data_IF_112966034046
#
_entry.id   IF_112966034046
#
_cell.length_a   1.000
_cell.length_b   1.000
_cell.length_c   1.000
_cell.angle_alpha   90.00
_cell.angle_beta   90.00
_cell.angle_gamma   90.00
#
_symmetry.space_group_name_H-M   'P 1'
#
loop_
_entity.id
_entity.type
_entity.pdbx_description
1 polymer ?
#
# COMPACT_ATOMS: atom_id res chain seq x y z
N UNK A 1 -4.25 2.44 -11.02
CA UNK A 1 -2.99 1.28 -10.37
C UNK A 1 -1.42 1.77 -10.40
N UNK A 2 -1.12 1.81 -9.19
CA UNK A 2 0.54 2.04 -8.72
C UNK A 2 1.26 1.32 -9.38
N UNK A 3 2.36 1.19 -9.14
CA UNK A 3 3.86 0.85 -9.41
C UNK A 3 4.18 1.27 -7.65
N UNK A 4 4.63 0.23 -6.91
CA UNK A 4 5.33 -0.25 -5.71
C UNK A 4 6.18 -0.40 -5.33
N UNK A 5 7.46 0.60 -5.11
CA UNK A 5 8.90 -0.31 -5.05
C UNK A 5 9.44 -0.26 -3.65
N UNK A 6 10.48 -1.13 -3.39
CA UNK A 6 10.95 -1.59 -2.26
C UNK A 6 11.74 -0.65 -1.84
N UNK A 7 12.47 -0.71 -0.64
CA UNK A 7 13.35 0.24 -0.16
C UNK A 7 15.10 0.31 -0.90
N UNK A 8 15.24 -1.23 -1.88
CA UNK A 8 16.39 -1.02 -2.29
C UNK A 8 16.06 -1.18 -3.70
N UNK A 9 14.97 -0.69 -4.41
CA UNK A 9 14.75 -0.33 -5.86
C UNK A 9 14.26 -1.87 -6.92
N UNK A 10 15.07 -2.69 -6.00
CA UNK A 10 15.14 -4.21 -6.66
C UNK A 10 13.87 -4.77 -6.98
N UNK A 11 12.83 -5.12 -6.05
CA UNK A 11 11.74 -5.24 -6.01
C UNK A 11 10.65 -4.30 -6.75
N UNK A 12 9.57 -4.72 -7.36
CA UNK A 12 8.56 -4.02 -7.89
C UNK A 12 7.15 -4.86 -8.06
N UNK A 13 6.24 -3.93 -7.42
CA UNK A 13 4.62 -4.51 -7.47
C UNK A 13 4.16 -3.34 -8.17
N UNK A 14 2.97 -3.88 -9.12
CA UNK A 14 1.80 -3.36 -9.77
C UNK A 14 0.55 -3.77 -8.59
N UNK A 15 -0.13 -2.56 -8.21
CA UNK A 15 -1.17 -2.94 -7.28
C UNK A 15 -1.84 -1.82 -7.00
N UNK A 16 -3.18 -1.54 -6.24
CA UNK A 16 -4.23 -0.40 -5.59
C UNK A 16 -3.56 -1.07 -3.90
N UNK A 17 -3.62 0.12 -2.89
CA UNK A 17 -3.53 0.47 -2.00
C UNK A 17 -4.81 -0.02 -1.42
N UNK A 18 -4.74 -1.14 -0.35
CA UNK A 18 -6.35 -1.58 -0.35
C UNK A 18 -6.43 -1.81 1.32
N UNK A 19 -5.41 -1.34 1.93
CA UNK A 19 -5.60 -1.60 3.81
C UNK A 19 -4.04 -1.06 3.93
N UNK A 20 -4.17 -0.01 5.20
CA UNK A 20 -3.07 0.36 6.02
C UNK A 20 -3.39 -0.25 7.08
N UNK A 21 -2.01 -1.23 8.00
CA UNK A 21 -2.20 -2.14 8.75
C UNK A 21 -0.93 -1.17 9.58
N UNK A 22 -1.18 -2.01 11.02
CA UNK A 22 -0.04 -1.47 11.88
C UNK A 22 1.41 -2.27 11.26
N UNK A 23 1.97 -1.15 11.04
CA UNK A 23 3.57 -1.01 10.06
C UNK A 23 3.29 -2.07 8.81
N UNK A 24 2.17 -1.98 8.37
CA UNK A 24 2.44 -2.61 6.94
C UNK A 24 1.36 -1.86 5.99
N UNK A 25 1.36 -2.51 4.89
CA UNK A 25 -0.07 -2.33 3.42
C UNK A 25 -0.29 -3.44 3.25
N UNK A 26 -1.54 -3.32 2.29
CA UNK A 26 -1.97 -4.44 1.90
C UNK A 26 -2.44 -3.75 0.57
N UNK A 27 -1.78 -4.61 -0.98
CA UNK A 27 -1.92 -4.17 -2.16
C UNK A 27 -2.53 -5.15 -2.94
N UNK A 28 -3.68 -4.81 -3.37
CA UNK A 28 -4.26 -5.67 -4.76
C UNK A 28 -3.76 -5.65 -5.89
N UNK A 29 -3.22 -6.98 -6.11
CA UNK A 29 -2.56 -6.89 -7.82
C UNK A 29 -3.45 -6.85 -8.76
N UNK A 30 -3.23 -6.42 -9.89
CA UNK A 30 -4.42 -6.95 -11.38
C UNK A 30 -4.73 -8.32 -11.25
N UNK A 31 -4.19 -9.56 -10.84
CA UNK A 31 -4.22 -10.64 -10.82
C UNK A 31 -5.21 -10.90 -9.89
N UNK A 32 -5.72 -9.77 -9.33
CA UNK A 32 -7.14 -10.28 -8.16
C UNK A 32 -6.13 -10.82 -6.70
N UNK A 33 -4.84 -11.02 -6.82
CA UNK A 33 -4.25 -11.59 -5.38
C UNK A 33 -4.08 -10.64 -4.72
N UNK A 34 -3.59 -10.34 -3.29
CA UNK A 34 -2.95 -9.62 -2.52
C UNK A 34 -1.49 -9.99 -2.03
N UNK A 35 -0.94 -8.93 -2.10
CA UNK A 35 0.57 -9.05 -1.09
C UNK A 35 0.44 -7.98 -0.28
N UNK A 36 0.94 -8.13 1.17
CA UNK A 36 1.08 -6.94 2.41
C UNK A 36 2.90 -7.28 3.03
N UNK A 37 3.07 -5.72 2.52
CA UNK A 37 4.47 -5.24 2.48
C UNK A 37 4.48 -4.57 3.47
N UNK A 38 5.58 -4.71 4.41
CA UNK A 38 6.18 -3.87 5.98
C UNK A 38 6.63 -2.30 5.46
N UNK A 39 5.67 -1.82 6.01
CA UNK A 39 6.24 0.18 5.68
C UNK A 39 7.45 0.42 5.70
N UNK A 40 8.21 -0.62 6.62
CA UNK A 40 9.68 -0.43 6.08
C UNK A 40 10.37 -0.38 5.20
N UNK A 41 10.16 -1.49 4.56
CA UNK A 41 10.27 -1.86 3.05
C UNK A 41 10.32 -0.91 2.06
N UNK A 42 8.92 0.14 2.26
CA UNK A 42 8.38 0.77 0.96
C UNK A 42 9.73 1.79 0.64
N UNK A 43 9.62 2.16 -0.92
CA UNK A 43 10.46 3.39 -1.06
C UNK A 43 9.84 4.15 -0.45
N UNK A 44 11.11 5.23 -0.39
CA UNK A 44 10.53 7.15 0.61
C UNK A 44 9.47 7.79 -0.37
N UNK A 45 9.37 7.70 -1.98
CA UNK A 45 8.06 7.94 -2.28
C UNK A 45 6.73 7.16 -2.46
N UNK A 46 6.81 5.94 -2.10
CA UNK A 46 5.51 5.30 -1.31
C UNK A 46 5.34 5.06 -0.46
N UNK A 47 6.35 5.43 1.13
CA UNK A 47 5.29 5.56 2.21
C UNK A 47 5.31 7.34 2.47
N UNK A 48 5.74 8.29 1.83
CA UNK A 48 4.93 9.70 1.63
C UNK A 48 3.83 9.59 0.89
N UNK A 49 3.10 8.71 -0.36
CA UNK A 49 2.02 8.39 -0.43
C UNK A 49 0.88 7.55 0.56
N UNK A 50 1.26 6.80 1.21
CA UNK A 50 0.76 5.97 2.16
C UNK A 50 0.78 7.28 3.20
N UNK A 51 1.17 7.99 3.87
CA UNK A 51 1.32 9.17 4.74
C UNK A 51 0.19 10.09 4.20
N UNK A 52 0.42 10.92 2.92
CA UNK A 52 -0.69 11.34 2.58
C UNK A 52 -2.45 10.66 2.73
N UNK A 53 -2.19 9.82 2.31
CA UNK A 53 -3.50 8.89 1.93
C UNK A 53 -4.39 8.98 3.74
N UNK A 54 -3.18 8.65 4.57
CA UNK A 54 -3.47 8.57 6.18
C UNK A 54 -4.22 9.84 6.55
N UNK A 55 -3.68 11.05 5.76
CA UNK A 55 -3.78 12.41 6.21
C UNK A 55 -5.47 12.22 5.60
N UNK A 56 -5.50 12.18 4.34
CA UNK A 56 -6.73 12.45 3.53
C UNK A 56 -8.10 11.69 3.87
N UNK A 57 -7.90 10.92 4.53
CA UNK A 57 -9.04 9.93 4.93
C UNK A 57 -8.64 9.20 6.47
N UNK A 58 -7.77 9.78 7.26
CA UNK A 58 -8.04 9.15 8.49
C UNK A 58 -7.41 7.53 8.51
N UNK A 59 -7.11 7.05 9.60
CA UNK A 59 -6.44 5.71 10.45
C UNK A 59 -7.29 4.24 9.20
N UNK A 60 -8.62 4.92 9.92
CA UNK A 60 -9.51 4.14 9.82
C UNK A 60 -10.23 3.98 8.26
N UNK A 61 -10.18 4.62 7.59
CA UNK A 61 -11.67 4.40 6.09
C UNK A 61 -10.89 3.65 5.22
N UNK A 62 -9.96 2.73 4.70
CA UNK A 62 -9.32 2.33 4.02
C UNK A 62 -9.92 0.68 4.00
N UNK A 63 -9.99 0.05 5.27
CA UNK A 63 -10.34 -1.10 5.34
C UNK A 63 -12.12 -1.60 4.19
N UNK A 64 -12.44 -0.55 4.09
CA UNK A 64 -13.72 -0.54 3.39
C UNK A 64 -13.97 -1.07 2.42
N UNK A 65 -12.76 -0.97 1.42
CA UNK A 65 -13.54 -1.34 0.02
C UNK A 65 -13.27 -2.89 -0.76
N UNK A 66 -12.42 -3.73 0.67
CA UNK A 66 -12.54 -5.00 0.35
C UNK A 66 -13.76 -5.95 0.02
N UNK A 67 -14.55 -5.29 0.54
CA UNK A 67 -16.09 -5.78 0.80
C UNK A 67 -17.78 -4.96 0.17
N UNK A 68 -17.34 -5.03 -1.36
CA UNK A 68 -18.30 -4.49 -1.89
C UNK A 68 -18.40 -5.34 -3.28
#
# INVERSE_FOLDING_TARGET
>A
MRSWTDNTGTFEVRGRLIAILDGHVRLLKDNGRTTTVPNRRLSTTDKKYVDEVINLHGRGLIGQFASR
#
